data_IF_387192629223
#
_entry.id   IF_387192629223
#
_cell.length_a   1.000
_cell.length_b   1.000
_cell.length_c   1.000
_cell.angle_alpha   90.00
_cell.angle_beta   90.00
_cell.angle_gamma   90.00
#
_symmetry.space_group_name_H-M   'P 1'
#
loop_
_entity.id
_entity.type
_entity.pdbx_description
1 polymer ?
#
# COMPACT_ATOMS: atom_id res chain seq x y z
N UNK A 1 -1.92 4.39 -19.57
CA UNK A 1 -1.70 4.44 -18.32
C UNK A 1 -1.82 3.73 -17.10
N UNK A 2 -1.56 3.54 -15.89
CA UNK A 2 -1.98 2.67 -15.19
C UNK A 2 -2.73 3.50 -13.83
N UNK A 3 -3.53 2.82 -12.99
CA UNK A 3 -4.30 3.42 -11.99
C UNK A 3 -3.38 2.66 -10.69
N UNK A 4 -2.94 3.44 -9.25
CA UNK A 4 -2.41 2.95 -8.58
C UNK A 4 -3.50 2.70 -7.09
N UNK A 5 -3.54 2.19 -5.85
CA UNK A 5 -3.75 1.89 -4.95
C UNK A 5 -2.61 3.05 -4.17
N UNK A 6 -3.44 3.00 -2.81
CA UNK A 6 -2.34 3.96 -2.13
C UNK A 6 -1.35 2.90 -1.53
N UNK A 7 -1.23 1.42 -1.53
CA UNK A 7 -0.15 0.82 -1.24
C UNK A 7 1.05 0.17 -2.85
N UNK A 8 0.31 1.30 -3.54
CA UNK A 8 1.58 1.23 -4.82
C UNK A 8 0.92 0.10 -5.58
N UNK A 9 0.55 -0.81 -5.60
CA UNK A 9 -0.39 -1.88 -6.44
C UNK A 9 -1.07 -1.34 -7.74
N UNK A 10 -1.13 -1.93 -8.31
CA UNK A 10 -1.69 -1.69 -10.25
C UNK A 10 -3.25 -2.17 -9.80
N UNK A 11 -4.43 -1.00 -10.01
CA UNK A 11 -5.50 -1.61 -9.98
C UNK A 11 -6.10 -1.77 -11.79
N UNK A 12 -6.15 -0.89 -12.06
CA UNK A 12 -6.32 -1.00 -13.76
C UNK A 12 -4.98 -0.41 -14.74
N UNK A 13 -5.18 -0.58 -15.59
CA UNK A 13 -4.06 -0.43 -17.13
C UNK A 13 -5.10 -0.34 -17.73
N UNK A 14 -4.39 0.90 -18.97
CA UNK A 14 -4.61 1.35 -20.33
C UNK A 14 -3.67 1.23 -20.96
N UNK A 15 -3.74 0.41 -22.20
CA UNK A 15 -2.28 0.51 -23.35
C UNK A 15 -2.76 0.86 -24.48
N UNK A 16 -1.90 1.33 -25.22
CA UNK A 16 -2.09 1.08 -27.02
C UNK A 16 -1.65 0.06 -27.74
N UNK A 17 -0.24 -0.20 -27.22
CA UNK A 17 0.23 -1.75 -27.83
C UNK A 17 0.87 -2.63 -26.74
N UNK A 18 1.12 -4.10 -27.24
CA UNK A 18 1.52 -4.79 -25.56
C UNK A 18 2.73 -4.97 -25.43
N UNK A 19 3.70 -3.88 -26.31
CA UNK A 19 5.16 -3.57 -25.64
C UNK A 19 4.88 -2.92 -24.79
N UNK A 20 3.84 -2.05 -24.87
CA UNK A 20 3.18 -0.64 -23.45
C UNK A 20 3.02 -1.61 -22.30
N UNK A 21 2.19 -2.92 -22.50
CA UNK A 21 1.35 -3.19 -22.07
C UNK A 21 2.34 -4.10 -20.83
N UNK A 22 3.73 -5.05 -21.33
CA UNK A 22 4.56 -5.68 -20.50
C UNK A 22 5.97 -5.15 -20.18
N UNK A 23 6.45 -3.84 -20.56
CA UNK A 23 7.03 -2.88 -20.15
C UNK A 23 6.25 -2.46 -19.02
N UNK A 24 4.91 -1.86 -18.90
CA UNK A 24 4.25 -1.42 -17.68
C UNK A 24 4.13 -2.21 -16.49
N UNK A 25 3.57 -3.78 -16.65
CA UNK A 25 3.24 -5.03 -15.91
C UNK A 25 4.77 -5.66 -15.24
N UNK A 26 6.47 -5.08 -15.97
CA UNK A 26 7.65 -5.54 -15.24
C UNK A 26 7.62 -4.47 -14.02
N UNK A 27 7.16 -3.08 -14.18
CA UNK A 27 7.32 -2.13 -13.15
C UNK A 27 6.28 -2.94 -11.87
N UNK A 28 5.52 -3.06 -11.25
CA UNK A 28 5.08 -3.17 -10.59
C UNK A 28 5.20 -4.94 -10.31
N UNK A 29 5.19 -6.01 -10.85
CA UNK A 29 6.55 -7.02 -10.50
C UNK A 29 7.42 -6.95 -9.83
N UNK A 30 8.26 -6.05 -10.43
CA UNK A 30 9.31 -5.83 -9.86
C UNK A 30 9.79 -4.94 -8.54
N UNK A 31 8.68 -4.13 -8.49
CA UNK A 31 8.61 -2.91 -7.49
C UNK A 31 9.73 -1.81 -8.05
N UNK A 32 9.97 -1.57 -9.36
CA UNK A 32 10.99 -0.78 -9.51
C UNK A 32 10.42 -0.10 -10.84
N UNK A 33 10.88 1.05 -11.07
CA UNK A 33 10.63 2.10 -12.67
C UNK A 33 9.76 3.12 -12.39
N UNK A 34 10.07 3.71 -13.38
CA UNK A 34 9.62 5.01 -14.15
C UNK A 34 8.09 5.34 -13.53
N UNK A 35 7.49 4.61 -13.94
CA UNK A 35 5.92 4.92 -13.31
C UNK A 35 6.31 5.00 -11.89
N UNK A 36 6.31 3.80 -11.54
CA UNK A 36 6.19 3.73 -10.03
C UNK A 36 6.60 5.04 -8.98
N UNK A 37 8.06 5.32 -9.66
CA UNK A 37 9.18 6.78 -9.26
C UNK A 37 8.23 8.19 -9.45
N UNK A 38 7.83 8.17 -10.37
CA UNK A 38 6.57 9.50 -10.89
C UNK A 38 5.63 9.39 -10.37
N UNK A 39 4.75 7.93 -9.95
CA UNK A 39 3.33 7.84 -9.26
C UNK A 39 4.39 8.45 -7.26
N UNK A 40 4.97 7.81 -6.49
CA UNK A 40 5.05 8.04 -5.58
C UNK A 40 6.00 9.42 -5.05
N UNK A 41 6.79 10.35 -6.37
CA UNK A 41 7.20 11.22 -6.79
C UNK A 41 6.10 12.68 -6.79
N UNK A 42 5.19 11.98 -7.00
CA UNK A 42 4.11 13.24 -7.74
C UNK A 42 4.73 14.34 -9.00
N UNK A 43 5.80 13.39 -9.69
CA UNK A 43 6.77 14.38 -10.18
C UNK A 43 6.43 13.74 -11.52
N UNK A 44 6.92 14.64 -13.04
CA UNK A 44 7.52 13.53 -13.95
C UNK A 44 8.48 13.10 -14.47
N UNK A 45 9.17 11.69 -14.79
CA UNK A 45 10.43 11.17 -14.54
C UNK A 45 10.27 10.79 -15.98
N UNK A 46 11.81 11.54 -17.21
CA UNK A 46 11.89 10.91 -18.09
C UNK A 46 13.29 10.05 -17.98
N UNK A 47 13.60 8.72 -19.06
CA UNK A 47 14.60 8.25 -19.45
C UNK A 47 15.00 8.54 -20.81
N UNK A 48 16.09 8.98 -21.14
CA UNK A 48 16.49 9.19 -22.61
C UNK A 48 16.89 8.09 -23.02
N UNK A 49 18.05 7.19 -22.43
CA UNK A 49 18.10 5.96 -23.29
C UNK A 49 17.77 4.46 -21.54
N UNK A 50 17.03 3.73 -22.09
CA UNK A 50 16.91 2.67 -20.68
C UNK A 50 17.92 1.64 -20.34
N UNK A 51 19.06 1.61 -21.94
CA UNK A 51 19.77 0.65 -21.82
C UNK A 51 21.00 1.41 -20.87
N UNK A 52 21.33 2.70 -20.80
CA UNK A 52 22.24 2.80 -20.24
C UNK A 52 21.58 4.39 -18.24
N UNK A 53 20.09 3.57 -18.45
CA UNK A 53 19.81 3.97 -17.61
C UNK A 53 19.90 3.14 -15.98
N UNK A 54 20.82 3.76 -14.85
CA UNK A 54 20.88 2.56 -14.09
C UNK A 54 20.41 3.05 -12.47
N UNK A 55 19.37 3.85 -12.92
CA UNK A 55 18.55 4.09 -11.40
C UNK A 55 17.09 2.63 -11.19
N UNK A 56 17.02 2.24 -12.19
CA UNK A 56 15.79 0.72 -11.49
C UNK A 56 16.73 -0.27 -12.64
N UNK A 57 17.51 -0.80 -11.91
CA UNK A 57 18.78 -1.92 -12.65
C UNK A 57 18.04 -3.54 -12.86
N UNK A 58 16.71 -3.95 -11.92
CA UNK A 58 15.92 -4.92 -12.38
C UNK A 58 15.06 -4.71 -13.13
N UNK A 59 14.30 -3.55 -13.07
CA UNK A 59 13.49 -3.20 -14.39
C UNK A 59 13.82 -3.13 -15.76
N UNK A 60 14.76 -2.31 -15.94
CA UNK A 60 16.12 -2.12 -17.10
C UNK A 60 16.58 -3.56 -17.73
N UNK A 61 16.84 -4.51 -16.67
CA UNK A 61 17.50 -5.76 -17.54
C UNK A 61 16.18 -6.90 -17.78
N UNK A 62 14.99 -6.47 -16.97
CA UNK A 62 13.76 -7.10 -17.78
C UNK A 62 13.46 -6.58 -18.70
N UNK A 63 13.18 -5.50 -19.27
CA UNK A 63 12.69 -4.63 -20.03
C UNK A 63 13.70 -4.76 -21.20
N UNK A 64 14.71 -5.17 -21.02
CA UNK A 64 15.76 -5.55 -21.80
C UNK A 64 15.54 -6.04 -23.86
N UNK A 65 14.80 -7.17 -23.99
CA UNK A 65 14.64 -7.68 -25.02
C UNK A 65 13.28 -6.54 -25.47
N UNK A 66 12.42 -5.67 -25.02
CA UNK A 66 11.70 -4.84 -25.63
C UNK A 66 11.90 -3.89 -26.36
N UNK A 67 11.55 -3.60 -27.84
CA UNK A 67 11.59 -2.51 -28.71
C UNK A 67 11.45 -1.13 -27.58
N UNK A 68 12.10 -0.71 -26.84
CA UNK A 68 12.32 0.03 -26.10
C UNK A 68 13.52 1.07 -25.42
N UNK A 69 13.71 2.51 -25.90
CA UNK A 69 14.32 3.03 -25.23
C UNK A 69 14.77 3.90 -24.87
N UNK A 70 13.53 5.08 -24.73
CA UNK A 70 13.10 5.98 -23.99
C UNK A 70 11.84 6.14 -23.68
N UNK A 71 11.38 6.58 -22.07
CA UNK A 71 10.03 6.84 -21.46
C UNK A 71 10.02 7.66 -20.92
N UNK A 72 8.39 9.19 -20.95
CA UNK A 72 7.91 9.86 -20.24
C UNK A 72 7.12 9.11 -19.46
N UNK A 73 7.35 9.71 -18.07
CA UNK A 73 6.44 9.31 -17.22
C UNK A 73 5.75 10.50 -15.97
N UNK A 74 4.52 10.31 -16.47
CA UNK A 74 4.14 11.89 -15.36
C UNK A 74 3.20 11.23 -14.60
N UNK A 75 2.99 11.87 -12.87
CA UNK A 75 1.87 11.41 -11.80
C UNK A 75 0.63 11.97 -12.76
N UNK A 76 -0.58 10.72 -12.47
CA UNK A 76 -1.70 11.31 -12.00
C UNK A 76 -2.20 11.92 -10.67
N UNK A 77 -2.13 13.12 -10.83
CA UNK A 77 -2.89 13.87 -9.22
C UNK A 77 -4.26 13.84 -9.19
N UNK A 78 -5.19 13.96 -8.64
CA UNK A 78 -6.45 13.99 -8.46
C UNK A 78 -6.58 14.55 -6.81
N UNK A 79 -7.11 15.25 -6.43
CA UNK A 79 -7.23 15.70 -4.84
C UNK A 79 -5.95 15.29 -4.08
N UNK A 80 -4.75 16.44 -4.56
CA UNK A 80 -3.79 16.75 -3.80
C UNK A 80 -3.14 14.71 -3.52
N UNK A 81 -3.30 13.82 -4.19
CA UNK A 81 -2.82 12.72 -4.25
C UNK A 81 -2.70 12.00 -5.88
N UNK A 82 -1.64 11.39 -5.80
CA UNK A 82 -1.39 10.40 -6.80
C UNK A 82 -1.81 9.48 -6.72
N UNK A 83 -3.09 9.04 -7.66
CA UNK A 83 -3.92 7.97 -8.08
C UNK A 83 -3.35 7.08 -9.65
N UNK A 84 -2.46 7.31 -9.61
CA UNK A 84 -1.49 6.68 -11.00
C UNK A 84 -0.50 7.61 -11.79
N UNK A 85 -0.09 7.09 -12.71
CA UNK A 85 0.45 7.56 -14.37
C UNK A 85 0.50 6.95 -15.71
N UNK A 86 0.27 8.20 -16.10
CA UNK A 86 0.40 8.42 -17.64
C UNK A 86 2.23 8.11 -17.99
N UNK A 87 1.73 7.50 -19.42
CA UNK A 87 3.02 7.15 -19.33
C UNK A 87 3.01 6.91 -21.51
N UNK A 88 4.42 7.57 -21.78
CA UNK A 88 4.70 6.97 -23.48
C UNK A 88 6.04 6.50 -23.32
N UNK A 89 6.42 5.51 -24.66
CA UNK A 89 7.71 4.72 -24.69
C UNK A 89 7.92 5.09 -25.89
N UNK A 90 8.98 4.99 -26.51
CA UNK A 90 9.52 5.31 -27.72
C UNK A 90 10.72 3.75 -27.76
N UNK A 91 10.77 3.56 -29.02
CA UNK A 91 11.74 2.51 -29.23
C UNK A 91 13.48 3.22 -30.02
N UNK A 92 12.93 4.95 -29.53
CA UNK A 92 14.55 5.71 -30.19
C UNK A 92 14.80 6.19 -28.68
N UNK A 93 16.27 5.96 -28.50
CA UNK A 93 16.60 7.10 -27.63
C UNK A 93 16.57 8.57 -27.62
N UNK A 94 16.86 9.09 -26.65
CA UNK A 94 16.09 10.55 -26.33
C UNK A 94 14.99 11.36 -26.92
N UNK A 95 14.41 10.43 -27.36
CA UNK A 95 13.13 11.12 -28.47
C UNK A 95 11.71 11.79 -27.69
N UNK A 96 12.07 12.52 -26.57
CA UNK A 96 10.94 13.65 -25.54
C UNK A 96 11.87 14.28 -25.56
N UNK A 97 11.11 15.62 -25.83
CA UNK A 97 11.62 16.72 -25.85
C UNK A 97 10.98 18.06 -24.22
N UNK A 98 12.01 18.84 -24.39
CA UNK A 98 11.23 19.59 -23.33
C UNK A 98 9.79 19.75 -23.01
N UNK A 99 9.70 20.04 -24.77
CA UNK A 99 8.10 20.27 -24.69
C UNK A 99 6.82 18.87 -25.05
N UNK A 100 7.56 17.97 -25.20
CA UNK A 100 6.72 16.58 -24.93
C UNK A 100 6.37 16.12 -23.42
N UNK A 101 7.38 16.51 -22.75
CA UNK A 101 7.21 16.44 -21.53
C UNK A 101 6.18 17.59 -20.70
N UNK A 102 6.09 18.98 -20.79
CA UNK A 102 5.32 19.83 -20.74
C UNK A 102 3.94 19.05 -21.12
N UNK A 103 4.07 18.81 -22.82
CA UNK A 103 2.43 18.19 -23.02
C UNK A 103 1.89 17.04 -22.55
N UNK A 104 2.98 16.43 -21.74
CA UNK A 104 2.19 15.17 -21.11
C UNK A 104 1.92 15.42 -20.02
N UNK A 105 2.52 16.47 -19.04
CA UNK A 105 1.78 17.08 -17.65
C UNK A 105 0.56 17.96 -18.05
N UNK A 106 0.42 18.63 -19.22
CA UNK A 106 -0.61 19.05 -19.29
C UNK A 106 -2.00 18.37 -19.65
N UNK A 107 -1.90 17.00 -20.34
CA UNK A 107 -2.96 15.86 -20.29
C UNK A 107 -2.92 15.12 -19.28
N UNK A 108 -1.84 14.84 -18.23
CA UNK A 108 -2.02 14.10 -16.98
C UNK A 108 -3.51 15.13 -16.35
N UNK A 109 -3.22 16.31 -16.11
CA UNK A 109 -4.35 17.24 -15.51
C UNK A 109 -5.99 16.46 -15.68
N UNK A 110 -6.44 16.78 -16.74
CA UNK A 110 -7.48 16.22 -17.22
C UNK A 110 -7.92 14.89 -17.10
N UNK A 111 -6.82 14.12 -17.21
CA UNK A 111 -7.05 12.51 -17.31
C UNK A 111 -7.55 12.12 -15.93
N UNK A 112 -6.13 12.66 -14.89
CA UNK A 112 -6.57 12.61 -13.33
C UNK A 112 -7.63 12.74 -13.11
N UNK A 113 -8.26 14.16 -13.22
CA UNK A 113 -9.58 14.72 -12.44
C UNK A 113 -10.68 13.70 -13.31
N UNK A 114 -10.58 12.92 -14.70
CA UNK A 114 -11.94 12.17 -15.73
C UNK A 114 -11.70 10.87 -14.02
N UNK A 115 -10.41 9.79 -14.54
CA UNK A 115 -10.04 9.11 -13.46
C UNK A 115 -10.53 8.96 -12.04
N UNK A 116 -10.12 10.03 -11.41
CA UNK A 116 -10.96 10.61 -10.00
C UNK A 116 -11.77 10.52 -9.67
N UNK A 117 -12.68 11.17 -10.83
CA UNK A 117 -14.49 11.17 -10.30
C UNK A 117 -15.03 9.75 -10.66
N UNK A 118 -14.19 8.76 -11.23
CA UNK A 118 -14.76 8.01 -12.12
C UNK A 118 -14.69 6.46 -10.68
N UNK A 119 -13.54 6.74 -9.78
CA UNK A 119 -13.33 5.50 -8.88
C UNK A 119 -14.77 5.83 -8.05
N UNK A 120 -15.29 4.90 -7.57
CA UNK A 120 -15.74 4.94 -6.60
C UNK A 120 -15.18 5.22 -4.98
N UNK A 121 -15.37 6.50 -4.20
CA UNK A 121 -14.32 6.90 -2.99
C UNK A 121 -14.61 5.19 -2.21
N UNK A 122 -13.68 4.71 -1.78
CA UNK A 122 -13.42 3.27 -1.13
C UNK A 122 -13.80 3.41 0.42
N UNK A 123 -13.61 5.32 0.74
CA UNK A 123 -14.10 5.68 1.74
C UNK A 123 -15.42 4.91 2.65
N UNK A 124 -16.97 4.96 2.13
CA UNK A 124 -18.04 4.58 2.81
C UNK A 124 -17.94 3.42 2.87
N UNK A 125 -17.34 2.42 1.60
CA UNK A 125 -17.63 1.13 1.86
C UNK A 125 -16.55 0.38 2.94
N UNK A 126 -15.40 1.04 3.37
CA UNK A 126 -15.07 0.83 4.12
C UNK A 126 -15.54 1.05 5.42
N UNK A 127 -15.90 2.49 5.74
CA UNK A 127 -16.84 2.75 6.68
C UNK A 127 -17.84 1.73 7.29
N UNK A 128 -18.98 1.56 6.07
CA UNK A 128 -20.09 0.45 6.49
C UNK A 128 -19.06 -1.00 6.38
N UNK A 129 -18.02 -1.49 6.19
CA UNK A 129 -17.40 -2.84 6.41
C UNK A 129 -16.58 -2.45 8.29
N UNK A 130 -15.96 -1.54 8.61
CA UNK A 130 -15.84 -1.84 9.86
C UNK A 130 -17.12 -1.07 10.67
N UNK A 131 -18.42 -0.89 10.37
CA UNK A 131 -19.56 -0.88 11.02
C UNK A 131 -19.64 -2.12 11.14
N UNK A 132 -20.12 -2.59 9.91
CA UNK A 132 -20.74 -4.18 9.64
C UNK A 132 -19.83 -5.04 11.19
N UNK A 133 -18.56 -4.62 10.97
CA UNK A 133 -17.96 -5.79 11.67
C UNK A 133 -17.81 -5.44 13.15
N UNK A 134 -17.99 -4.35 13.36
CA UNK A 134 -17.94 -3.83 14.80
C UNK A 134 -19.57 -4.42 15.85
N UNK A 135 -20.74 -4.17 14.75
CA UNK A 135 -22.06 -4.80 14.95
C UNK A 135 -21.73 -6.26 15.21
N UNK A 136 -21.16 -6.47 14.30
CA UNK A 136 -20.87 -8.52 14.59
C UNK A 136 -20.10 -9.00 15.67
N UNK A 137 -19.45 -8.36 15.63
CA UNK A 137 -18.51 -8.10 17.74
C UNK A 137 -19.67 -8.24 18.62
N UNK A 138 -20.39 -7.37 18.75
CA UNK A 138 -21.71 -7.15 19.41
C UNK A 138 -22.07 -8.57 19.97
N UNK A 139 -22.27 -9.21 21.23
CA UNK A 139 -23.42 -10.29 21.25
C UNK A 139 -24.30 -9.31 21.81
N UNK A 140 -25.75 -9.91 20.84
CA UNK A 140 -27.18 -8.88 20.49
C UNK A 140 -27.88 -9.60 22.33
N UNK A 141 -28.54 -8.51 22.64
CA UNK A 141 -29.00 -8.52 24.25
C UNK A 141 -29.79 -9.98 24.45
N UNK A 142 -29.15 -10.24 25.83
CA UNK A 142 -30.18 -11.78 26.12
C UNK A 142 -31.63 -11.37 25.83
N UNK A 143 -31.83 -12.53 25.43
CA UNK A 143 -33.34 -12.86 25.66
C UNK A 143 -34.27 -12.47 26.26
N UNK A 144 -34.80 -11.62 27.09
CA UNK A 144 -35.71 -11.89 28.40
C UNK A 144 -36.68 -12.71 28.07
N UNK A 145 -36.28 -14.38 29.34
CA UNK A 145 -37.62 -15.23 28.61
C UNK A 145 -38.41 -15.33 29.65
N UNK A 146 -39.87 -15.70 29.25
CA UNK A 146 -41.36 -15.28 29.22
C UNK A 146 -41.38 -15.72 31.10
N UNK A 147 -42.71 -14.39 31.59
CA UNK A 147 -42.52 -14.47 32.83
C UNK A 147 -43.40 -15.41 32.84
N UNK A 148 -43.53 -16.74 34.50
CA UNK A 148 -44.45 -17.01 35.08
C UNK A 148 -45.25 -16.71 36.29
N UNK A 149 -46.41 -16.58 36.31
CA UNK A 149 -47.05 -16.05 37.78
C UNK A 149 -46.93 -17.44 38.57
N UNK A 150 -46.61 -17.15 40.02
CA UNK A 150 -47.05 -17.89 41.34
C UNK A 150 -46.35 -19.40 41.80
N UNK A 151 -45.92 -19.22 42.54
CA UNK A 151 -46.28 -20.05 43.91
C UNK A 151 -45.60 -21.44 44.04
N UNK A 152 -45.12 -21.67 44.52
CA UNK A 152 -44.75 -22.57 45.80
C UNK A 152 -42.77 -23.25 45.87
N UNK A 153 -42.29 -23.22 46.71
CA UNK A 153 -41.38 -23.82 47.68
C UNK A 153 -40.35 -24.82 46.43
N UNK A 154 -39.54 -24.53 47.05
CA UNK A 154 -38.47 -25.41 48.29
C UNK A 154 -36.97 -24.71 48.37
N UNK A 155 -35.93 -24.71 49.63
CA UNK A 155 -35.56 -24.95 50.73
C UNK A 155 -34.14 -25.64 50.00
N UNK A 156 -33.20 -25.59 50.64
CA UNK A 156 -31.84 -26.44 51.00
C UNK A 156 -31.04 -25.54 50.31
N UNK A 157 -29.51 -25.70 51.11
CA UNK A 157 -28.85 -25.88 52.31
C UNK A 157 -27.49 -25.28 51.59
N UNK A 158 -27.15 -25.35 53.07
CA UNK A 158 -26.27 -24.07 53.71
C UNK A 158 -24.97 -24.46 53.89
N UNK A 159 -23.85 -23.76 53.33
CA UNK A 159 -22.37 -23.41 54.68
C UNK A 159 -20.92 -24.27 54.32
N UNK A 160 -20.18 -23.46 53.68
CA UNK A 160 -18.55 -24.12 54.45
C UNK A 160 -17.54 -23.11 53.80
N UNK A 161 -17.06 -21.92 54.08
CA UNK A 161 -15.72 -21.75 55.11
C UNK A 161 -15.29 -22.68 55.17
N UNK A 162 -13.89 -21.79 54.39
CA UNK A 162 -12.61 -21.46 54.35
C UNK A 162 -11.79 -22.29 54.65
N UNK A 163 -10.03 -22.05 54.75
CA UNK A 163 -8.94 -21.59 53.67
C UNK A 163 -7.31 -22.87 54.59
N UNK A 164 -6.94 -22.64 53.76
CA UNK A 164 -5.20 -22.93 53.71
C UNK A 164 -4.40 -22.89 52.29
N UNK A 165 -3.02 -22.53 53.03
CA UNK A 165 -2.08 -21.68 52.08
C UNK A 165 -0.97 -22.85 51.47
N UNK A 166 0.33 -22.17 51.27
CA UNK A 166 1.74 -22.53 51.18
C UNK A 166 1.83 -22.87 49.48
N UNK A 167 3.08 -22.61 48.74
CA UNK A 167 4.19 -21.84 49.25
C UNK A 167 4.91 -21.68 48.01
N UNK A 168 5.51 -20.55 48.33
CA UNK A 168 6.87 -19.90 47.09
C UNK A 168 8.17 -20.95 46.68
N UNK A 169 8.54 -21.21 45.50
CA UNK A 169 10.08 -21.00 45.76
C UNK A 169 10.43 -20.09 44.99
N UNK A 170 11.16 -18.93 44.77
CA UNK A 170 12.10 -17.88 43.91
C UNK A 170 13.07 -18.32 43.74
N UNK A 171 14.37 -17.30 42.99
CA UNK A 171 15.85 -17.66 42.91
C UNK A 171 15.56 -18.47 41.67
N UNK A 172 16.78 -17.84 40.70
CA UNK A 172 17.70 -17.05 40.14
C UNK A 172 18.45 -17.83 38.93
N UNK A 173 18.84 -16.49 37.95
CA UNK A 173 19.46 -15.24 38.24
C UNK A 173 19.85 -14.39 36.95
N UNK A 174 20.26 -13.49 36.79
CA UNK A 174 20.93 -12.96 35.38
C UNK A 174 22.58 -13.19 35.61
N UNK A 175 23.57 -12.61 35.03
CA UNK A 175 23.52 -11.01 34.45
C UNK A 175 24.00 -11.11 33.42
N UNK A 176 23.53 -9.44 32.70
CA UNK A 176 24.86 -8.12 32.25
C UNK A 176 25.68 -8.59 31.14
N UNK A 177 25.47 -7.57 30.22
CA UNK A 177 25.95 -7.07 29.08
C UNK A 177 26.12 -5.89 28.67
N UNK A 178 26.24 -4.99 29.23
CA UNK A 178 26.08 -3.84 28.98
C UNK A 178 27.05 -2.53 27.98
N UNK A 179 26.43 -2.56 26.62
CA UNK A 179 26.80 -0.88 26.55
C UNK A 179 28.04 -0.24 25.60
N UNK A 180 28.16 0.70 25.21
CA UNK A 180 27.53 1.07 24.05
C UNK A 180 29.02 1.95 23.33
N UNK A 181 28.66 2.64 22.08
CA UNK A 181 28.97 3.73 21.31
C UNK A 181 30.43 4.66 22.34
N UNK A 182 31.29 4.78 20.61
CA UNK A 182 32.01 5.93 19.79
C UNK A 182 33.23 5.84 19.27
N UNK A 183 33.26 6.46 18.10
CA UNK A 183 34.41 7.30 17.57
C UNK A 183 35.99 6.95 18.00
N UNK A 184 36.81 6.61 17.07
CA UNK A 184 37.82 7.39 16.54
C UNK A 184 38.83 6.66 15.24
N UNK A 185 39.27 7.95 14.42
CA UNK A 185 39.97 7.99 13.21
C UNK A 185 41.16 7.42 13.45
N UNK A 186 42.03 6.60 12.41
CA UNK A 186 43.13 7.55 12.07
C UNK A 186 44.12 6.63 11.10
N UNK A 187 44.05 7.49 9.72
CA UNK A 187 45.30 7.03 8.49
C UNK A 187 46.19 5.63 8.52
N UNK A 188 46.52 4.99 7.75
CA UNK A 188 47.91 5.16 6.91
C UNK A 188 47.49 4.85 5.88
#
# INVERSE_FOLDING_TARGET
MSLVDDQGRKRSTGYTDDVVAAADALQYELGQGPCLTAWAAETTVQIDDVVSDDRWPLWRKAVADLPLRSTLSTALVHDGRSIGALKVYSPLPAAFSAQDRKQLTLLASPAATLLGSAQPDSAPAAASRALQAALARHPGPHPHGPGHPDGKAWAGCRLGSTPHAVGSIDHEGGPAGRSPLRHRRHRR
#
